data_IF_107729289091
#
_entry.id   IF_107729289091
#
_cell.length_a   1.000
_cell.length_b   1.000
_cell.length_c   1.000
_cell.angle_alpha   90.00
_cell.angle_beta   90.00
_cell.angle_gamma   90.00
#
_symmetry.space_group_name_H-M   'P 1'
#
loop_
_entity.id
_entity.type
_entity.pdbx_description
1 polymer ?
#
# COMPACT_ATOMS: atom_id res chain seq x y z
N UNK A 1 -19.45 -18.27 -22.50
CA UNK A 1 -19.76 -17.28 -20.94
C UNK A 1 -18.47 -16.40 -20.43
N UNK A 2 -17.43 -17.15 -20.64
CA UNK A 2 -16.18 -16.68 -20.12
C UNK A 2 -15.71 -15.11 -20.61
N UNK A 3 -15.56 -15.06 -21.72
CA UNK A 3 -15.27 -13.59 -22.08
C UNK A 3 -15.84 -12.82 -22.10
N UNK A 4 -17.53 -12.46 -22.30
CA UNK A 4 -18.28 -11.64 -21.19
C UNK A 4 -18.06 -11.17 -20.63
N UNK A 5 -17.71 -12.07 -19.60
CA UNK A 5 -17.59 -11.70 -18.01
C UNK A 5 -16.59 -10.66 -17.73
N UNK A 6 -15.77 -11.18 -18.46
CA UNK A 6 -14.39 -10.01 -17.91
C UNK A 6 -14.68 -8.65 -18.58
N UNK A 7 -15.10 -9.12 -19.61
CA UNK A 7 -15.68 -7.72 -20.64
C UNK A 7 -16.77 -6.54 -19.48
N UNK A 8 -17.36 -7.01 -19.12
CA UNK A 8 -18.64 -6.83 -17.84
C UNK A 8 -17.83 -5.92 -16.82
N UNK A 9 -16.98 -6.99 -15.84
CA UNK A 9 -16.38 -6.42 -15.19
C UNK A 9 -15.41 -5.85 -15.43
N UNK A 10 -14.49 -4.89 -16.46
CA UNK A 10 -13.89 -4.39 -16.95
C UNK A 10 -14.50 -2.75 -16.90
N UNK A 11 -15.64 -2.92 -17.35
CA UNK A 11 -16.65 -1.99 -17.58
C UNK A 11 -17.14 -1.52 -16.43
N UNK A 12 -17.53 -2.14 -15.68
CA UNK A 12 -18.12 -1.32 -13.85
C UNK A 12 -17.37 -1.39 -13.33
N UNK A 13 -15.51 -1.95 -13.64
CA UNK A 13 -14.76 -1.60 -12.73
C UNK A 13 -14.19 0.25 -13.17
N UNK A 14 -14.39 0.20 -14.64
CA UNK A 14 -13.85 1.72 -15.21
C UNK A 14 -15.03 2.58 -15.16
N UNK A 15 -16.21 2.41 -15.22
CA UNK A 15 -17.10 3.34 -14.42
C UNK A 15 -18.15 3.18 -12.28
N UNK A 16 -16.70 2.88 -12.21
CA UNK A 16 -16.34 3.37 -10.73
C UNK A 16 -17.38 2.13 -9.63
N UNK A 17 -17.68 1.25 -10.29
CA UNK A 17 -18.19 0.22 -9.49
C UNK A 17 -17.41 -0.21 -8.80
N UNK A 18 -17.54 -1.38 -7.72
CA UNK A 18 -16.72 -2.14 -6.74
C UNK A 18 -17.11 -3.67 -6.47
N UNK A 19 -16.22 -4.62 -6.91
CA UNK A 19 -16.68 -6.43 -6.56
C UNK A 19 -17.14 -6.26 -4.80
N UNK A 20 -18.21 -6.66 -4.68
CA UNK A 20 -18.74 -6.91 -3.57
C UNK A 20 -18.15 -8.49 -3.00
N UNK A 21 -17.16 -8.01 -1.87
CA UNK A 21 -16.59 -9.34 -1.37
C UNK A 21 -17.51 -10.24 -0.39
N UNK A 22 -18.80 -9.35 0.06
CA UNK A 22 -19.03 -10.43 0.89
C UNK A 22 -20.42 -11.48 0.74
N UNK A 23 -20.96 -12.19 1.29
CA UNK A 23 -21.79 -13.22 0.94
C UNK A 23 -23.28 -12.59 1.40
N UNK A 24 -24.23 -12.11 0.22
CA UNK A 24 -25.18 -12.12 0.61
C UNK A 24 -25.98 -13.23 1.41
N UNK A 25 -27.27 -12.95 2.51
CA UNK A 25 -28.16 -13.47 2.63
C UNK A 25 -28.74 -14.72 1.52
N UNK A 26 -29.25 -16.11 2.09
CA UNK A 26 -29.59 -16.54 1.30
C UNK A 26 -30.96 -16.33 0.66
N UNK A 27 -31.52 -15.77 2.06
CA UNK A 27 -33.03 -14.89 1.56
C UNK A 27 -33.28 -13.91 0.28
N UNK A 28 -31.86 -13.46 0.28
CA UNK A 28 -32.07 -12.56 -1.33
C UNK A 28 -31.80 -13.38 -2.66
N UNK A 29 -30.97 -14.52 -2.21
CA UNK A 29 -31.45 -15.49 -3.66
C UNK A 29 -32.57 -16.41 -3.81
N UNK A 30 -33.34 -16.62 -2.68
CA UNK A 30 -34.97 -16.73 -3.13
C UNK A 30 -35.54 -16.27 -3.23
N UNK A 31 -35.48 -14.58 -2.82
CA UNK A 31 -36.87 -13.80 -3.45
C UNK A 31 -36.26 -13.60 -5.12
N UNK A 32 -34.87 -13.13 -5.57
CA UNK A 32 -34.73 -13.33 -7.19
C UNK A 32 -34.57 -14.61 -7.85
N UNK A 33 -35.22 -15.66 -6.96
CA UNK A 33 -35.08 -17.04 -8.10
C UNK A 33 -34.47 -17.22 -8.03
N UNK A 34 -32.89 -17.38 -7.93
CA UNK A 34 -31.38 -17.37 -8.27
C UNK A 34 -31.08 -18.90 -8.42
N UNK A 35 -31.60 -19.70 -9.04
CA UNK A 35 -31.58 -21.07 -8.91
C UNK A 35 -30.10 -21.55 -8.90
N UNK A 36 -28.88 -21.66 -9.54
CA UNK A 36 -27.38 -21.99 -9.75
C UNK A 36 -27.16 -21.74 -7.71
N UNK A 37 -27.63 -20.60 -7.06
CA UNK A 37 -27.11 -20.62 -5.59
C UNK A 37 -27.87 -21.25 -4.77
N UNK A 38 -29.14 -21.40 -5.25
CA UNK A 38 -30.54 -22.45 -4.45
C UNK A 38 -30.36 -23.59 -4.43
N UNK A 39 -29.69 -24.37 -5.94
CA UNK A 39 -29.14 -25.90 -6.52
C UNK A 39 -27.63 -26.00 -6.18
N UNK A 40 -26.86 -25.09 -5.19
CA UNK A 40 -25.17 -25.35 -4.94
C UNK A 40 -24.55 -25.43 -5.78
N UNK A 41 -24.75 -24.93 -7.10
CA UNK A 41 -24.14 -24.73 -8.29
C UNK A 41 -22.79 -24.08 -7.99
N UNK A 42 -21.58 -24.03 -8.72
CA UNK A 42 -19.99 -23.90 -8.76
C UNK A 42 -20.31 -22.56 -9.05
N UNK A 43 -21.66 -21.95 -10.39
CA UNK A 43 -21.39 -20.80 -11.38
C UNK A 43 -21.57 -19.81 -10.01
N UNK A 44 -21.03 -18.94 -9.41
CA UNK A 44 -21.00 -18.15 -8.11
C UNK A 44 -21.37 -16.87 -8.88
N UNK A 45 -22.64 -16.44 -8.12
CA UNK A 45 -22.92 -14.67 -8.42
C UNK A 45 -21.82 -14.00 -7.55
N UNK A 46 -21.59 -13.00 -8.81
CA UNK A 46 -21.01 -11.63 -9.15
C UNK A 46 -21.49 -10.52 -8.65
N UNK A 47 -21.32 -9.85 -7.23
CA UNK A 47 -22.03 -8.71 -7.08
C UNK A 47 -20.97 -7.36 -7.30
N UNK A 48 -21.40 -7.14 -7.86
CA UNK A 48 -20.88 -4.65 -7.44
C UNK A 48 -21.41 -3.94 -7.32
N UNK A 49 -21.01 -3.15 -6.02
CA UNK A 49 -21.92 -2.22 -5.35
C UNK A 49 -21.57 -0.67 -6.04
N UNK A 50 -22.22 0.18 -5.85
CA UNK A 50 -21.64 1.40 -6.17
C UNK A 50 -22.52 2.56 -5.17
N UNK A 51 -22.16 2.58 -4.33
CA UNK A 51 -23.05 3.61 -3.50
C UNK A 51 -24.14 2.72 -2.76
N UNK A 52 -25.57 2.91 -2.97
CA UNK A 52 -26.56 2.21 -2.59
C UNK A 52 -27.15 1.03 -3.86
N UNK A 53 -26.35 0.70 -4.86
CA UNK A 53 -26.93 -0.24 -5.82
C UNK A 53 -25.92 -1.34 -5.73
N UNK A 54 -26.59 -2.25 -6.06
CA UNK A 54 -26.16 -3.44 -6.18
C UNK A 54 -26.52 -4.67 -7.41
N UNK A 55 -25.53 -4.40 -8.15
CA UNK A 55 -25.40 -5.30 -9.45
C UNK A 55 -24.59 -7.05 -9.80
N UNK A 56 -25.78 -7.52 -9.99
CA UNK A 56 -24.93 -8.92 -10.56
C UNK A 56 -24.78 -9.62 -11.80
N UNK A 57 -23.64 -9.67 -12.06
CA UNK A 57 -22.91 -9.97 -13.16
C UNK A 57 -22.88 -12.15 -13.32
N UNK A 58 -23.03 -12.81 -12.86
CA UNK A 58 -22.68 -13.74 -12.89
C UNK A 58 -24.10 -14.21 -13.90
N UNK A 59 -24.95 -13.82 -14.35
CA UNK A 59 -25.92 -14.60 -15.21
C UNK A 59 -26.30 -13.43 -15.87
N UNK A 60 -27.24 -13.96 -17.32
CA UNK A 60 -28.22 -13.65 -17.84
C UNK A 60 -29.13 -12.48 -17.83
N UNK A 61 -29.90 -12.97 -16.55
CA UNK A 61 -30.85 -11.70 -15.76
C UNK A 61 -30.34 -10.44 -15.11
N UNK A 62 -29.04 -10.36 -15.17
CA UNK A 62 -28.28 -9.28 -14.69
C UNK A 62 -29.05 -8.23 -13.48
N UNK A 63 -28.92 -9.07 -12.43
CA UNK A 63 -29.91 -8.72 -10.93
C UNK A 63 -29.68 -7.37 -10.79
N UNK A 64 -30.10 -6.46 -10.83
CA UNK A 64 -29.94 -4.80 -9.93
C UNK A 64 -30.86 -4.41 -8.44
N UNK A 65 -30.17 -3.65 -7.75
CA UNK A 65 -31.25 -3.86 -6.57
C UNK A 65 -30.20 -2.75 -5.70
N UNK A 66 -31.09 -2.31 -5.34
CA UNK A 66 -31.22 -0.72 -4.37
C UNK A 66 -31.13 -0.96 -2.91
N UNK A 67 -30.37 -0.81 -2.13
CA UNK A 67 -30.45 -0.96 -0.65
C UNK A 67 -31.27 -2.60 -0.88
N UNK A 68 -30.88 -3.96 -0.62
CA UNK A 68 -31.29 -4.96 -0.60
C UNK A 68 -31.24 -5.10 0.93
N UNK A 69 -32.54 -5.86 1.96
CA UNK A 69 -31.82 -6.07 2.83
C UNK A 69 -31.36 -7.43 3.02
N UNK A 70 -30.29 -8.01 3.79
CA UNK A 70 -29.79 -9.06 3.66
C UNK A 70 -28.36 -8.74 2.86
N UNK A 71 -28.17 -7.65 2.45
CA UNK A 71 -26.47 -7.64 2.05
C UNK A 71 -25.67 -6.88 3.37
N UNK A 72 -25.24 -7.53 4.31
CA UNK A 72 -24.25 -7.50 4.96
C UNK A 72 -23.40 -5.50 4.37
N UNK A 73 -23.76 -4.42 5.37
CA UNK A 73 -22.89 -3.17 4.60
C UNK A 73 -21.81 -3.30 4.15
N UNK A 74 -21.12 -2.97 3.84
CA UNK A 74 -19.80 -3.27 3.17
C UNK A 74 -19.08 -2.70 4.32
N UNK A 75 -18.71 -2.61 5.10
CA UNK A 75 -17.64 -2.10 5.89
C UNK A 75 -17.05 -0.86 5.57
N UNK A 76 -16.85 0.80 5.44
CA UNK A 76 -15.66 1.19 4.94
C UNK A 76 -14.37 0.75 5.21
N UNK A 77 -14.18 -0.29 3.99
CA UNK A 77 -12.60 -0.99 4.02
C UNK A 77 -11.75 0.58 4.41
N UNK A 78 -11.30 1.00 5.14
CA UNK A 78 -10.44 1.71 5.66
C UNK A 78 -8.74 1.09 5.38
N UNK A 79 -8.67 1.23 4.17
CA UNK A 79 -7.34 1.01 3.88
C UNK A 79 -6.67 1.64 5.00
N UNK A 80 -5.83 1.13 5.58
CA UNK A 80 -4.59 1.76 5.95
C UNK A 80 -4.12 2.67 5.05
N UNK A 81 -4.56 4.27 5.22
CA UNK A 81 -3.41 4.56 3.84
C UNK A 81 -2.59 4.51 4.39
N UNK A 82 -1.49 4.00 2.93
CA UNK A 82 -0.48 3.87 2.77
C UNK A 82 0.49 5.40 3.20
N UNK A 83 0.92 5.28 4.18
CA UNK A 83 1.28 6.53 4.63
C UNK A 83 2.31 6.77 3.48
N UNK A 84 1.63 8.30 3.38
CA UNK A 84 2.17 9.12 1.76
C UNK A 84 3.96 9.07 2.19
N UNK A 85 4.58 8.66 2.73
CA UNK A 85 6.01 8.62 3.16
C UNK A 85 5.72 7.24 3.69
N UNK A 86 7.07 6.21 3.75
CA UNK A 86 7.41 4.90 3.99
C UNK A 86 7.54 5.15 5.71
N UNK A 87 6.88 4.62 6.85
CA UNK A 87 7.40 4.93 8.18
C UNK A 87 8.24 4.46 8.70
N UNK A 88 9.36 4.30 7.61
CA UNK A 88 10.78 3.57 7.92
C UNK A 88 11.96 4.62 7.27
N UNK A 89 12.07 5.25 6.58
CA UNK A 89 12.34 7.05 6.29
C UNK A 89 12.83 7.69 6.87
N UNK A 90 13.97 7.78 7.46
CA UNK A 90 14.76 9.07 8.58
C UNK A 90 14.97 10.07 7.67
N UNK A 91 14.65 11.35 7.27
CA UNK A 91 15.43 11.93 6.41
C UNK A 91 16.58 12.56 6.85
N UNK A 92 17.46 12.76 6.36
CA UNK A 92 18.72 13.13 6.58
C UNK A 92 19.00 13.95 7.65
N UNK A 93 18.49 15.01 8.04
CA UNK A 93 17.95 15.72 9.00
C UNK A 93 18.01 15.09 10.57
N UNK A 94 16.88 13.67 9.98
CA UNK A 94 16.13 13.47 11.17
C UNK A 94 17.36 12.17 11.84
N UNK A 95 18.27 12.16 10.88
CA UNK A 95 18.93 10.83 11.34
C UNK A 95 20.62 11.72 11.95
N UNK A 96 20.24 12.61 11.60
CA UNK A 96 21.74 13.87 12.32
C UNK A 96 21.00 14.36 13.74
N UNK A 97 20.00 14.50 13.64
CA UNK A 97 19.43 14.68 15.16
C UNK A 97 18.82 14.10 15.61
N UNK A 98 18.98 12.38 15.70
CA UNK A 98 18.22 11.65 16.48
C UNK A 98 19.37 10.34 16.75
N UNK A 99 20.97 10.72 16.35
CA UNK A 99 21.99 10.00 16.32
C UNK A 99 23.13 10.71 16.59
N UNK A 100 23.77 10.47 17.73
CA UNK A 100 24.97 11.26 18.13
C UNK A 100 26.30 10.57 17.36
N UNK A 101 26.10 8.98 16.74
CA UNK A 101 27.17 8.47 16.45
C UNK A 101 26.59 7.59 14.95
N UNK A 102 27.25 7.78 14.13
CA UNK A 102 26.59 7.25 12.77
C UNK A 102 27.62 6.20 12.48
N UNK A 103 26.82 5.24 11.72
CA UNK A 103 27.57 4.14 10.89
C UNK A 103 27.83 4.82 9.46
N UNK A 104 28.59 3.75 8.61
CA UNK A 104 29.31 4.27 7.47
C UNK A 104 28.11 4.52 6.63
N UNK A 105 27.38 4.18 6.62
CA UNK A 105 25.96 3.90 5.72
C UNK A 105 25.04 4.78 5.90
N UNK A 106 24.89 5.27 6.97
CA UNK A 106 24.24 6.35 8.18
C UNK A 106 24.96 7.83 7.39
N UNK A 107 25.90 7.94 7.05
CA UNK A 107 26.89 9.03 6.90
C UNK A 107 26.96 8.75 5.38
N UNK A 108 26.98 7.89 4.71
CA UNK A 108 27.17 7.92 3.16
C UNK A 108 25.51 8.67 3.11
N UNK A 109 24.50 8.07 3.43
CA UNK A 109 23.30 8.50 3.32
C UNK A 109 22.93 9.95 3.72
N UNK A 110 23.54 10.77 4.70
CA UNK A 110 23.36 11.82 5.57
C UNK A 110 23.97 13.23 4.24
N UNK A 111 25.43 12.68 3.68
CA UNK A 111 26.45 13.39 2.49
C UNK A 111 25.96 13.20 1.16
N UNK A 112 24.95 11.92 0.84
CA UNK A 112 24.98 11.84 -0.57
C UNK A 112 25.70 11.26 -1.22
N UNK A 113 26.81 10.68 -0.69
CA UNK A 113 28.38 10.00 -1.11
C UNK A 113 28.17 8.54 -1.27
N UNK A 114 29.04 7.85 -2.08
CA UNK A 114 28.81 6.49 -1.71
C UNK A 114 30.38 6.16 -0.30
N UNK A 115 29.74 4.58 -0.10
CA UNK A 115 30.05 3.96 1.14
C UNK A 115 31.93 4.30 1.15
N UNK A 116 32.45 4.39 0.27
CA UNK A 116 33.70 3.96 -0.05
C UNK A 116 34.56 5.31 0.09
N UNK A 117 33.72 6.66 -0.50
CA UNK A 117 34.04 7.95 -0.28
C UNK A 117 34.10 8.28 1.42
N UNK A 118 33.53 7.87 1.99
CA UNK A 118 33.28 7.84 3.41
C UNK A 118 34.63 7.07 4.12
N UNK A 119 34.83 5.74 3.79
CA UNK A 119 36.12 5.37 4.08
C UNK A 119 37.17 6.24 3.55
N UNK A 120 37.01 6.46 2.40
CA UNK A 120 38.56 7.75 1.79
C UNK A 120 38.54 8.83 2.68
N UNK A 121 37.13 9.71 3.41
CA UNK A 121 37.60 10.92 3.73
C UNK A 121 37.84 10.32 5.86
N UNK A 122 37.32 9.07 5.83
CA UNK A 122 38.49 8.94 7.37
C UNK A 122 39.85 8.83 7.25
N UNK A 123 40.24 7.85 6.47
CA UNK A 123 41.71 7.76 5.71
C UNK A 123 42.49 9.01 5.89
N UNK A 124 41.54 10.37 5.09
CA UNK A 124 42.03 11.32 4.75
C UNK A 124 42.12 12.52 5.89
N UNK A 125 41.04 11.74 7.34
CA UNK A 125 41.31 12.86 8.75
C UNK A 125 40.23 13.33 8.47
N UNK A 126 39.42 13.34 7.67
CA UNK A 126 38.18 14.49 7.52
C UNK A 126 37.34 14.27 8.53
N UNK A 127 37.02 13.06 8.65
CA UNK A 127 35.98 12.08 9.54
C UNK A 127 36.73 11.74 10.53
N UNK A 128 36.66 11.83 11.92
CA UNK A 128 36.61 11.20 13.08
C UNK A 128 36.31 10.04 13.56
N UNK A 129 37.38 8.79 13.30
CA UNK A 129 36.89 7.80 13.75
C UNK A 129 36.88 7.13 15.20
N UNK A 130 35.93 7.44 16.03
CA UNK A 130 35.49 7.20 17.24
C UNK A 130 36.01 5.93 17.41
N UNK A 131 35.17 4.93 16.66
CA UNK A 131 35.43 3.13 17.01
C UNK A 131 36.00 2.50 16.16
N UNK A 132 36.80 1.32 16.16
CA UNK A 132 37.90 0.49 15.75
C UNK A 132 36.43 -0.53 14.86
N UNK A 133 35.94 -1.42 15.47
CA UNK A 133 34.92 -1.86 14.33
C UNK A 133 33.74 -1.97 15.48
N UNK A 134 32.47 -1.98 14.98
CA UNK A 134 32.26 -1.27 13.61
C UNK A 134 32.42 0.02 13.82
N UNK A 135 32.85 0.79 12.73
CA UNK A 135 33.24 2.08 12.81
C UNK A 135 32.37 3.11 13.12
N UNK A 136 32.58 3.67 13.96
CA UNK A 136 31.27 5.09 14.18
C UNK A 136 31.71 6.32 13.90
N UNK A 137 31.23 7.33 13.32
CA UNK A 137 31.52 8.49 13.05
C UNK A 137 30.46 9.30 13.68
N UNK A 138 31.28 10.33 14.37
CA UNK A 138 30.71 11.59 15.24
C UNK A 138 29.46 12.49 14.38
N UNK A 139 28.39 12.08 14.28
CA UNK A 139 26.92 13.07 13.48
C UNK A 139 27.45 14.47 13.55
N UNK A 140 28.22 15.23 14.58
CA UNK A 140 28.59 16.74 14.82
C UNK A 140 29.17 17.09 13.23
N UNK A 141 30.42 16.34 13.10
CA UNK A 141 31.16 16.38 12.08
C UNK A 141 30.78 16.44 10.10
N UNK A 142 29.79 15.39 10.57
CA UNK A 142 28.95 15.37 8.91
C UNK A 142 27.78 16.43 8.97
N UNK A 143 27.59 16.50 10.18
CA UNK A 143 26.90 18.01 9.63
C UNK A 143 27.52 18.90 9.44
N UNK A 144 29.18 19.35 10.15
CA UNK A 144 29.97 20.83 9.76
C UNK A 144 30.31 20.22 8.20
N UNK A 145 30.38 18.93 7.99
CA UNK A 145 30.99 18.71 6.11
C UNK A 145 29.67 18.91 5.50
N UNK A 146 28.52 17.87 5.76
CA UNK A 146 27.18 19.15 4.94
C UNK A 146 27.47 20.29 4.65
N UNK A 147 27.23 21.07 5.69
CA UNK A 147 27.11 22.42 5.64
C UNK A 147 27.94 23.51 4.78
N UNK A 148 29.07 22.62 4.54
CA UNK A 148 30.29 22.77 3.36
C UNK A 148 30.39 22.22 2.06
N UNK A 149 29.20 21.71 1.83
CA UNK A 149 28.83 20.97 0.24
C UNK A 149 27.95 22.22 -0.82
N UNK A 150 26.79 22.64 0.48
CA UNK A 150 26.36 23.84 -0.45
C UNK A 150 26.85 24.68 -0.64
N UNK A 151 27.98 25.26 -0.40
CA UNK A 151 29.09 26.92 -0.98
C UNK A 151 29.78 26.02 -2.44
#
# INVERSE_FOLDING_TARGET
>A
MSKTLIRDVIALTRDGWRPYAEQPELSVYERLGCEPVLKGRKDRPYWFYRGDVYVCVGCASRCSLTRPQGFPVPLPIRYASIPEEPAYMLSPEEMLARHDRLNVKQAAYCLNVSERTVYDYIAEGRLIRLKGNPIRIRAKEVREMRENFDE
#
